data_IF_865388869641
#
_entry.id   IF_865388869641
#
_cell.length_a   1.000
_cell.length_b   1.000
_cell.length_c   1.000
_cell.angle_alpha   90.00
_cell.angle_beta   90.00
_cell.angle_gamma   90.00
#
_symmetry.space_group_name_H-M   'P 1'
#
loop_
_entity.id
_entity.type
_entity.pdbx_description
1 polymer ?
#
# COMPACT_ATOMS: atom_id res chain seq x y z
N UNK A 1 -41.05 -15.27 57.22
CA UNK A 1 -41.95 -16.00 55.99
C UNK A 1 -41.40 -14.67 54.66
N UNK A 2 -40.60 -15.00 54.24
CA UNK A 2 -39.33 -14.60 53.54
C UNK A 2 -38.65 -15.80 52.91
N UNK A 3 -38.66 -15.92 51.72
CA UNK A 3 -37.44 -17.03 51.30
C UNK A 3 -38.29 -18.31 50.40
N UNK A 4 -38.23 -17.94 48.95
CA UNK A 4 -38.64 -19.06 48.25
C UNK A 4 -38.70 -18.32 46.23
N UNK A 5 -39.05 -17.54 46.44
CA UNK A 5 -39.49 -16.29 45.43
C UNK A 5 -38.49 -16.00 44.40
N UNK A 6 -37.11 -15.37 45.13
CA UNK A 6 -35.74 -15.13 44.65
C UNK A 6 -35.14 -16.01 43.38
N UNK A 7 -35.29 -16.92 43.25
CA UNK A 7 -34.30 -18.19 42.61
C UNK A 7 -34.52 -18.49 41.52
N UNK A 8 -36.38 -18.37 40.50
CA UNK A 8 -36.65 -18.47 39.77
C UNK A 8 -36.05 -17.52 38.51
N UNK A 9 -35.95 -16.35 38.92
CA UNK A 9 -35.55 -14.92 38.40
C UNK A 9 -34.00 -15.22 37.90
N UNK A 10 -33.29 -15.96 38.26
CA UNK A 10 -31.61 -16.32 38.35
C UNK A 10 -31.45 -17.47 36.84
N UNK A 11 -32.37 -18.05 37.01
CA UNK A 11 -32.45 -19.28 36.31
C UNK A 11 -32.87 -18.53 34.86
N UNK A 12 -33.84 -18.01 34.54
CA UNK A 12 -34.20 -17.35 32.92
C UNK A 12 -33.32 -16.38 32.50
N UNK A 13 -32.88 -16.15 32.84
CA UNK A 13 -31.54 -15.34 32.52
C UNK A 13 -30.49 -15.93 31.99
N UNK A 14 -30.06 -16.98 32.19
CA UNK A 14 -28.99 -17.70 32.02
C UNK A 14 -28.86 -18.62 30.82
N UNK A 15 -30.32 -18.56 30.03
CA UNK A 15 -30.97 -19.04 28.81
C UNK A 15 -30.62 -18.02 27.32
N UNK A 16 -30.25 -17.04 27.89
CA UNK A 16 -30.54 -15.93 26.45
C UNK A 16 -28.93 -15.98 26.24
N UNK A 17 -27.88 -16.80 26.58
CA UNK A 17 -26.99 -16.56 26.29
C UNK A 17 -26.34 -18.31 25.22
N UNK A 18 -26.92 -18.25 24.26
CA UNK A 18 -27.15 -19.21 23.51
C UNK A 18 -26.30 -18.71 21.95
N UNK A 19 -25.02 -19.24 22.02
CA UNK A 19 -24.54 -19.51 20.92
C UNK A 19 -24.95 -18.50 19.41
N UNK A 20 -24.10 -17.70 19.34
CA UNK A 20 -24.14 -16.99 17.84
C UNK A 20 -22.51 -18.29 17.86
N UNK A 21 -23.21 -18.80 16.83
CA UNK A 21 -21.95 -20.10 15.85
C UNK A 21 -22.00 -19.03 14.16
N UNK A 22 -21.15 -18.02 14.60
CA UNK A 22 -20.53 -17.61 13.28
C UNK A 22 -20.45 -18.74 12.04
N UNK A 23 -21.12 -18.80 11.06
CA UNK A 23 -20.96 -19.56 9.85
C UNK A 23 -19.55 -18.89 9.34
N UNK A 24 -18.45 -19.02 9.49
CA UNK A 24 -17.50 -18.82 8.67
C UNK A 24 -17.47 -19.59 7.26
N UNK A 25 -17.61 -18.86 6.11
CA UNK A 25 -17.12 -20.02 4.58
C UNK A 25 -16.09 -20.26 4.82
N UNK A 26 -16.36 -21.45 4.98
CA UNK A 26 -15.07 -22.34 4.46
C UNK A 26 -14.69 -22.04 2.98
N UNK A 27 -13.69 -21.45 2.18
CA UNK A 27 -13.44 -21.91 1.28
C UNK A 27 -13.29 -23.21 1.09
N UNK A 28 -13.97 -23.82 0.68
CA UNK A 28 -13.85 -25.67 0.10
C UNK A 28 -13.69 -25.64 -1.26
N UNK A 29 -12.18 -25.69 -1.50
CA UNK A 29 -11.86 -26.52 -2.57
C UNK A 29 -11.11 -25.43 -3.75
N UNK A 30 -10.10 -25.10 -4.05
CA UNK A 30 -9.40 -25.46 -5.19
C UNK A 30 -7.73 -26.04 -4.30
N UNK A 31 -7.25 -26.93 -4.57
CA UNK A 31 -6.25 -27.34 -4.68
C UNK A 31 -5.10 -27.45 -3.50
N UNK A 32 -4.68 -28.17 -2.86
CA UNK A 32 -3.33 -27.98 -2.03
C UNK A 32 -2.08 -27.72 -2.92
N UNK A 33 -1.68 -26.76 -3.02
CA UNK A 33 -0.40 -25.78 -2.68
C UNK A 33 0.41 -25.84 -1.11
N UNK A 34 1.13 -26.59 -1.13
CA UNK A 34 1.69 -25.61 0.45
C UNK A 34 2.53 -24.43 0.22
N UNK A 35 1.98 -23.42 0.48
CA UNK A 35 2.76 -22.57 0.76
C UNK A 35 2.30 -21.89 1.98
N UNK A 36 3.20 -22.47 3.20
CA UNK A 36 3.55 -22.34 4.64
C UNK A 36 3.27 -20.80 4.38
N UNK A 37 2.23 -19.86 5.54
CA UNK A 37 2.47 -18.48 5.37
C UNK A 37 3.34 -18.19 6.13
N UNK A 38 4.54 -17.27 5.29
CA UNK A 38 5.36 -16.33 5.47
C UNK A 38 4.81 -14.96 5.63
N UNK A 39 3.95 -15.15 6.45
CA UNK A 39 2.81 -14.03 6.68
C UNK A 39 3.25 -12.32 7.04
N UNK A 40 4.33 -12.10 7.04
CA UNK A 40 4.70 -10.49 7.91
C UNK A 40 6.18 -10.13 6.79
N UNK A 41 6.59 -10.65 6.07
CA UNK A 41 7.51 -10.20 5.10
C UNK A 41 7.31 -9.47 3.82
N UNK A 42 7.30 -8.03 4.18
CA UNK A 42 6.66 -7.15 3.39
C UNK A 42 7.77 -7.08 2.20
N UNK A 43 7.38 -7.08 0.85
CA UNK A 43 8.05 -7.56 -0.09
C UNK A 43 9.11 -5.76 -0.46
N UNK A 44 9.98 -5.90 -0.02
CA UNK A 44 11.27 -5.00 -0.62
C UNK A 44 11.72 -4.86 -2.40
N UNK A 45 11.25 -5.71 -3.09
CA UNK A 45 11.69 -5.62 -4.42
C UNK A 45 12.49 -4.50 -5.08
N UNK A 46 11.78 -3.60 -4.82
CA UNK A 46 12.21 -2.33 -5.47
C UNK A 46 12.72 -1.24 -4.41
N UNK A 47 13.89 -0.99 -4.45
CA UNK A 47 14.74 -0.04 -3.25
C UNK A 47 14.53 1.14 -4.04
N UNK A 48 14.87 2.09 -3.34
CA UNK A 48 15.45 4.00 -3.53
C UNK A 48 16.80 3.34 -3.45
N UNK A 49 17.80 3.94 -4.49
CA UNK A 49 19.12 3.92 -4.38
C UNK A 49 20.20 4.77 -3.77
N UNK A 50 19.71 5.36 -2.80
CA UNK A 50 20.31 6.06 -1.56
C UNK A 50 20.04 5.65 -0.17
N UNK A 51 19.17 5.80 -0.11
CA UNK A 51 18.17 5.69 1.63
C UNK A 51 17.97 4.11 1.57
N UNK A 52 18.02 3.61 0.31
CA UNK A 52 17.53 1.99 0.61
C UNK A 52 15.92 1.93 1.06
N UNK A 53 15.38 2.64 1.23
CA UNK A 53 13.61 2.97 1.45
C UNK A 53 13.10 1.48 -0.03
N UNK A 54 12.43 0.79 0.73
CA UNK A 54 11.41 0.11 0.44
C UNK A 54 9.92 0.78 -0.62
N UNK A 55 10.08 0.63 -1.65
CA UNK A 55 8.52 1.17 -2.65
C UNK A 55 7.79 -0.67 -2.85
N UNK A 56 6.90 0.01 -2.28
CA UNK A 56 5.41 -1.14 -2.70
C UNK A 56 4.44 0.02 -3.66
N UNK A 57 4.01 -0.44 -4.61
CA UNK A 57 3.02 0.29 -5.54
C UNK A 57 1.93 -0.97 -6.13
N UNK A 58 0.66 0.29 -6.89
CA UNK A 58 0.45 -1.02 -7.60
C UNK A 58 -1.17 0.81 -7.85
N UNK A 59 -1.59 -0.18 -9.34
CA UNK A 59 -2.45 0.85 -10.20
C UNK A 59 -4.43 0.86 -9.24
N UNK A 60 -4.77 1.63 -8.72
CA UNK A 60 -5.82 1.92 -8.30
C UNK A 60 -6.66 1.86 -9.00
N UNK A 61 -6.42 2.85 -10.80
CA UNK A 61 -6.88 2.77 -11.93
C UNK A 61 -5.84 2.43 -12.73
N UNK A 62 -5.72 1.75 -13.78
CA UNK A 62 -4.82 1.57 -14.72
C UNK A 62 -5.25 2.65 -15.94
N UNK A 63 -4.32 3.52 -16.49
CA UNK A 63 -4.49 4.64 -17.49
C UNK A 63 -5.04 3.74 -18.60
N UNK A 64 -5.63 4.71 -19.40
CA UNK A 64 -5.78 4.16 -21.37
C UNK A 64 -5.40 5.38 -21.94
N UNK A 65 -5.40 5.11 -23.31
CA UNK A 65 -5.33 5.61 -24.25
C UNK A 65 -6.13 7.06 -24.19
N UNK A 66 -7.46 7.18 -23.57
CA UNK A 66 -7.93 8.37 -23.34
C UNK A 66 -8.09 8.98 -21.86
N UNK A 67 -8.01 8.17 -21.09
CA UNK A 67 -7.91 8.11 -19.62
C UNK A 67 -7.52 8.22 -18.70
N UNK A 68 -6.69 9.12 -17.96
CA UNK A 68 -5.67 9.22 -17.14
C UNK A 68 -6.26 8.27 -15.93
N UNK A 69 -4.93 7.49 -15.33
CA UNK A 69 -4.97 6.79 -14.07
C UNK A 69 -4.79 7.25 -12.79
N UNK A 70 -4.79 6.48 -12.26
CA UNK A 70 -4.31 6.15 -10.67
C UNK A 70 -3.43 5.46 -10.15
N UNK A 71 -2.65 5.44 -9.39
CA UNK A 71 -1.87 4.64 -8.61
C UNK A 71 -1.73 4.76 -7.38
N UNK A 72 -1.47 3.97 -6.10
CA UNK A 72 -1.15 4.30 -4.68
C UNK A 72 0.22 3.51 -4.19
N UNK A 73 1.07 4.17 -3.65
CA UNK A 73 2.68 3.68 -3.13
C UNK A 73 2.50 3.91 -2.21
N UNK A 74 3.60 3.28 -1.25
CA UNK A 74 4.13 2.84 0.12
C UNK A 74 5.45 3.17 -0.25
N UNK A 75 6.10 4.07 0.24
CA UNK A 75 7.56 4.51 1.08
C UNK A 75 8.09 3.51 2.28
N UNK A 76 8.48 2.62 2.79
CA UNK A 76 8.68 2.18 3.86
C UNK A 76 9.86 1.40 4.33
N UNK A 77 10.44 1.30 5.52
CA UNK A 77 12.06 0.45 5.60
C UNK A 77 11.57 -0.55 6.46
N UNK A 78 12.74 -1.62 6.06
CA UNK A 78 12.22 -2.76 6.76
C UNK A 78 13.15 -2.62 8.36
N UNK A 79 11.83 -3.51 9.34
CA UNK A 79 12.26 -3.17 10.58
C UNK A 79 13.66 -4.46 10.82
N UNK A 80 15.31 -4.16 11.26
CA UNK A 80 16.14 -4.93 11.63
C UNK A 80 15.95 -6.13 12.46
N UNK A 81 15.26 -6.44 13.06
CA UNK A 81 14.83 -7.21 13.92
C UNK A 81 13.56 -8.74 13.16
N UNK A 82 12.37 -7.54 12.72
CA UNK A 82 11.56 -8.82 11.90
C UNK A 82 11.72 -8.78 10.66
N UNK A 83 11.92 -8.11 9.99
CA UNK A 83 11.57 -7.54 8.41
C UNK A 83 10.36 -6.86 8.04
N UNK A 84 9.48 -6.83 8.84
CA UNK A 84 8.39 -6.09 8.97
C UNK A 84 8.21 -4.79 8.68
N UNK A 85 7.33 -3.77 7.52
CA UNK A 85 7.62 -2.74 7.22
C UNK A 85 7.47 -1.71 8.07
N UNK A 86 7.82 -0.57 8.43
CA UNK A 86 8.13 0.74 8.51
C UNK A 86 7.43 1.82 8.17
N UNK A 87 6.62 2.18 7.79
CA UNK A 87 6.02 3.57 6.88
C UNK A 87 6.99 4.78 7.40
N UNK A 88 7.55 5.45 5.85
CA UNK A 88 8.53 6.43 6.04
C UNK A 88 6.83 7.74 6.63
N UNK A 89 7.04 8.39 7.54
CA UNK A 89 7.25 9.85 7.71
C UNK A 89 7.89 11.08 6.90
N UNK A 90 7.62 11.06 5.58
CA UNK A 90 8.16 12.25 4.89
C UNK A 90 7.37 13.58 5.19
N UNK A 91 8.28 14.39 5.25
CA UNK A 91 8.11 15.93 5.22
C UNK A 91 7.75 16.67 4.32
N UNK A 92 8.15 15.97 2.88
CA UNK A 92 7.71 16.46 1.82
C UNK A 92 7.24 15.49 0.97
N UNK A 93 5.94 15.81 0.15
CA UNK A 93 5.69 14.79 -0.77
C UNK A 93 6.05 14.00 -1.65
N UNK A 94 6.33 13.21 -2.37
CA UNK A 94 6.58 12.40 -3.07
C UNK A 94 6.80 12.55 -4.42
N UNK A 95 7.47 12.82 -5.11
CA UNK A 95 7.14 12.98 -6.76
C UNK A 95 7.03 11.70 -7.33
N UNK A 96 6.27 11.98 -8.75
CA UNK A 96 6.17 10.79 -9.32
C UNK A 96 6.00 11.25 -10.72
N UNK A 97 7.14 10.72 -11.66
CA UNK A 97 7.59 11.45 -12.76
C UNK A 97 7.46 10.11 -13.89
N UNK A 98 6.56 10.69 -15.17
CA UNK A 98 6.39 9.26 -15.90
C UNK A 98 7.81 9.56 -17.37
N UNK A 99 8.48 8.51 -17.94
CA UNK A 99 9.45 8.78 -18.75
C UNK A 99 9.82 7.61 -19.49
N UNK A 100 9.87 7.99 -20.71
CA UNK A 100 9.72 7.35 -22.02
C UNK A 100 11.33 7.32 -22.28
N UNK A 101 12.06 6.30 -21.99
CA UNK A 101 13.77 6.73 -22.39
C UNK A 101 13.89 6.66 -23.71
N UNK A 102 13.42 5.76 -24.63
CA UNK A 102 13.11 5.83 -26.10
C UNK A 102 12.74 6.82 -26.56
N UNK A 103 12.34 7.69 -25.96
CA UNK A 103 11.78 9.56 -26.83
C UNK A 103 12.62 10.49 -26.03
N UNK A 104 13.66 9.96 -24.82
CA UNK A 104 14.29 11.53 -24.20
C UNK A 104 13.46 12.21 -23.36
N UNK A 105 12.18 11.83 -23.19
CA UNK A 105 10.79 12.68 -22.81
C UNK A 105 10.13 12.30 -21.75
N UNK A 106 9.30 12.97 -21.14
CA UNK A 106 8.16 12.23 -19.87
C UNK A 106 6.64 12.66 -20.32
N UNK A 107 5.77 12.35 -19.43
CA UNK A 107 4.39 12.63 -20.15
C UNK A 107 4.06 14.16 -18.91
N UNK A 108 2.90 14.79 -19.59
CA UNK A 108 2.62 16.04 -18.15
C UNK A 108 2.21 15.35 -16.64
N UNK A 109 3.20 16.30 -16.03
CA UNK A 109 3.41 16.51 -14.40
C UNK A 109 1.96 15.75 -13.85
N UNK A 110 2.28 14.24 -12.78
CA UNK A 110 0.97 13.89 -12.09
C UNK A 110 1.11 14.47 -11.03
N UNK A 111 -0.24 14.11 -9.93
CA UNK A 111 -0.39 14.59 -8.92
C UNK A 111 -0.36 14.03 -7.57
N UNK A 112 0.36 14.04 -6.82
CA UNK A 112 0.82 13.18 -5.63
C UNK A 112 0.25 13.69 -4.55
N UNK A 113 -0.66 12.96 -4.07
CA UNK A 113 -1.13 13.99 -2.51
C UNK A 113 -1.10 12.51 -1.54
N UNK A 114 -0.77 12.96 -0.25
CA UNK A 114 -0.11 12.18 1.05
C UNK A 114 -1.62 11.30 1.60
N UNK A 115 -2.31 10.22 1.43
CA UNK A 115 -3.28 9.35 1.79
C UNK A 115 -3.02 9.24 3.33
N UNK A 116 -1.66 8.87 3.94
CA UNK A 116 -1.61 7.97 5.00
C UNK A 116 0.17 8.11 5.25
N UNK A 117 0.33 7.77 6.68
CA UNK A 117 2.13 7.99 6.76
C UNK A 117 2.66 6.80 5.97
N UNK A 118 3.35 7.38 5.23
CA UNK A 118 4.16 6.74 4.25
C UNK A 118 3.48 5.87 2.58
N UNK A 119 2.44 6.54 2.82
CA UNK A 119 1.02 6.07 1.81
C UNK A 119 0.54 7.19 0.92
N UNK A 120 0.69 7.13 -0.48
CA UNK A 120 0.59 7.98 -1.05
C UNK A 120 -0.21 7.85 -2.96
N UNK A 121 -0.79 8.55 -2.90
CA UNK A 121 -1.80 8.57 -4.40
C UNK A 121 -1.00 9.65 -5.55
N UNK A 122 -0.84 9.06 -6.46
CA UNK A 122 -0.37 9.11 -7.68
C UNK A 122 -1.43 9.48 -8.71
N UNK A 123 -2.27 10.64 -9.12
CA UNK A 123 -3.20 10.97 -10.10
C UNK A 123 -2.95 11.51 -11.14
N UNK A 124 -3.99 11.57 -12.16
CA UNK A 124 -3.60 12.00 -13.28
C UNK A 124 -2.31 11.78 -14.41
N UNK A 125 -1.76 9.73 -13.69
CA UNK A 125 -0.82 9.12 -14.22
C UNK A 125 -1.41 8.95 -16.04
N UNK A 126 -0.73 9.66 -16.75
CA UNK A 126 -1.42 9.84 -18.18
C UNK A 126 0.03 9.14 -19.44
N UNK A 127 -0.56 8.46 -20.33
CA UNK A 127 1.04 7.73 -21.39
C UNK A 127 0.60 8.38 -22.60
N UNK A 128 0.98 9.12 -23.01
CA UNK A 128 0.55 9.93 -24.50
C UNK A 128 1.11 9.10 -25.96
N UNK A 129 1.71 7.85 -25.70
CA UNK A 129 2.08 6.92 -26.59
C UNK A 129 2.17 5.79 -25.57
N UNK A 130 1.79 4.45 -26.72
CA UNK A 130 2.21 3.38 -25.72
C UNK A 130 3.52 2.84 -26.28
N UNK A 131 4.25 1.88 -25.82
CA UNK A 131 5.46 1.65 -25.29
C UNK A 131 6.27 1.52 -23.99
N UNK A 132 7.72 1.18 -23.79
CA UNK A 132 8.11 1.23 -22.40
C UNK A 132 8.68 2.55 -21.87
N UNK A 133 7.88 2.46 -20.36
CA UNK A 133 7.96 3.78 -19.58
C UNK A 133 8.41 3.33 -18.47
N UNK A 134 8.66 4.07 -17.85
CA UNK A 134 9.43 4.43 -16.95
C UNK A 134 8.69 5.32 -15.54
N UNK A 135 8.01 4.72 -14.63
CA UNK A 135 7.55 5.10 -13.55
C UNK A 135 8.99 5.87 -12.16
N UNK A 136 8.91 6.99 -12.27
CA UNK A 136 10.35 7.21 -11.29
C UNK A 136 9.48 8.16 -10.15
N UNK A 137 9.87 7.42 -9.05
CA UNK A 137 9.57 7.74 -7.53
C UNK A 137 10.55 8.63 -6.86
N UNK A 138 10.39 10.02 -6.52
CA UNK A 138 11.67 10.89 -5.73
C UNK A 138 11.03 11.31 -4.69
N UNK A 139 12.23 10.88 -3.65
CA UNK A 139 12.00 11.56 -2.41
C UNK A 139 12.90 12.76 -2.23
N UNK A 140 11.96 13.80 -1.45
CA UNK A 140 12.92 14.93 -1.23
C UNK A 140 13.19 15.30 0.53
N UNK A 141 14.21 15.10 1.16
CA UNK A 141 14.93 15.31 2.09
C UNK A 141 14.79 16.75 2.39
N UNK A 142 14.64 17.48 3.60
CA UNK A 142 14.96 18.34 4.48
C UNK A 142 16.00 18.98 4.98
N UNK A 143 17.09 19.22 3.84
CA UNK A 143 18.43 19.40 4.48
C UNK A 143 18.06 21.26 3.93
N UNK A 144 18.27 22.36 5.26
CA UNK A 144 17.74 23.67 5.40
C UNK A 144 18.36 24.05 4.32
N UNK A 145 17.77 24.90 3.07
CA UNK A 145 17.57 26.01 1.95
C UNK A 145 17.93 25.54 0.77
N UNK A 146 17.77 24.14 0.35
CA UNK A 146 17.85 24.08 -0.70
C UNK A 146 17.23 22.51 -1.05
N UNK A 147 16.06 22.32 -1.68
CA UNK A 147 15.23 21.07 -1.87
C UNK A 147 16.38 20.27 -3.75
N UNK A 148 17.32 19.53 -3.39
CA UNK A 148 17.42 18.69 -3.97
C UNK A 148 16.95 17.76 -3.71
N UNK A 149 16.71 16.84 -4.99
CA UNK A 149 16.45 15.21 -5.08
C UNK A 149 17.33 14.31 -4.10
N UNK A 150 16.81 13.92 -3.13
CA UNK A 150 17.82 13.39 -2.38
C UNK A 150 17.30 11.71 -2.74
N UNK A 151 16.56 11.41 -3.11
CA UNK A 151 16.15 10.05 -3.55
C UNK A 151 15.48 9.47 -4.74
N UNK A 152 15.98 8.26 -5.44
CA UNK A 152 14.61 7.60 -6.26
C UNK A 152 14.65 6.38 -6.80
N UNK A 153 13.13 5.73 -6.99
CA UNK A 153 13.41 4.41 -7.26
C UNK A 153 12.72 4.56 -8.68
N UNK A 154 13.15 3.51 -10.06
CA UNK A 154 12.63 3.52 -11.39
C UNK A 154 11.61 1.91 -11.44
N UNK A 155 10.88 2.23 -11.83
CA UNK A 155 10.02 0.69 -12.08
C UNK A 155 9.73 1.24 -13.74
N UNK A 156 10.27 -0.18 -14.20
CA UNK A 156 9.90 -0.14 -15.65
C UNK A 156 8.42 -1.13 -15.61
N UNK A 157 7.85 -0.64 -16.96
CA UNK A 157 6.36 -0.84 -17.67
C UNK A 157 6.37 -1.35 -18.84
N UNK A 158 5.30 -1.56 -19.25
CA UNK A 158 4.93 -1.81 -20.56
C UNK A 158 3.55 -1.37 -20.80
N UNK A 159 3.00 -0.06 -21.60
CA UNK A 159 1.57 0.50 -21.68
C UNK A 159 1.39 0.21 -23.29
#
# INVERSE_FOLDING_TARGET
>A
MFGKRSFVCLFLVLQLVGCAQPKYVQESGATENKIAQEENKADCSITFSESKYCLSWYWEAKPTASQPGSLIFKIFRQNQFDQTPVELDATQVPEVILWMPGMGHGSSPTQTTRLDVGTYRASKVFFIMPGDWEIRFSVKENEQSNSKQVDGAVVAITI
#
